data_IF_615537224575
#
_entry.id   IF_615537224575
#
_cell.length_a   1.000
_cell.length_b   1.000
_cell.length_c   1.000
_cell.angle_alpha   90.00
_cell.angle_beta   90.00
_cell.angle_gamma   90.00
#
_symmetry.space_group_name_H-M   'P 1'
#
loop_
_entity.id
_entity.type
_entity.pdbx_description
1 polymer ?
#
# COMPACT_ATOMS: atom_id res chain seq x y z
N UNK A 1 -1.25 6.84 -12.09
CA UNK A 1 -2.15 7.78 -12.50
C UNK A 1 -3.12 7.13 -13.83
N UNK A 2 -4.14 6.99 -14.54
CA UNK A 2 -4.77 6.37 -15.41
C UNK A 2 -5.22 7.50 -16.46
N UNK A 3 -3.68 8.55 -16.85
CA UNK A 3 -4.15 9.41 -17.83
C UNK A 3 -2.99 9.30 -18.77
N UNK A 4 -3.37 10.12 -19.92
CA UNK A 4 -2.70 9.63 -21.22
C UNK A 4 -1.32 11.47 -20.77
N UNK A 5 -0.44 11.55 -21.61
CA UNK A 5 0.09 12.68 -21.60
C UNK A 5 -0.61 13.77 -21.86
N UNK A 6 -0.83 14.73 -21.06
CA UNK A 6 -1.19 15.87 -21.37
C UNK A 6 -0.45 17.30 -21.51
N UNK A 7 -0.62 17.62 -22.69
CA UNK A 7 0.06 19.16 -23.08
C UNK A 7 0.24 20.30 -21.82
N UNK A 8 -0.39 20.32 -21.35
CA UNK A 8 -0.92 21.64 -20.27
C UNK A 8 -0.50 20.78 -18.63
N UNK A 9 0.34 19.77 -18.52
CA UNK A 9 0.28 19.72 -16.75
C UNK A 9 1.07 20.71 -16.78
N UNK A 10 0.77 21.77 -16.41
CA UNK A 10 1.26 22.60 -15.36
C UNK A 10 1.70 22.77 -13.81
N UNK A 11 2.37 21.54 -14.10
CA UNK A 11 3.44 20.76 -12.46
C UNK A 11 4.58 20.33 -13.19
N UNK A 12 5.76 21.20 -13.50
CA UNK A 12 6.97 20.65 -13.58
C UNK A 12 7.60 19.73 -12.58
N UNK A 13 7.11 18.57 -12.42
CA UNK A 13 7.56 17.45 -11.80
C UNK A 13 8.47 16.74 -12.48
N UNK A 14 9.56 16.32 -12.35
CA UNK A 14 10.85 15.65 -13.08
C UNK A 14 10.73 13.88 -13.87
N UNK A 15 9.50 13.49 -12.58
CA UNK A 15 8.97 12.25 -13.63
C UNK A 15 7.79 11.96 -13.73
N UNK A 16 7.24 11.99 -14.85
CA UNK A 16 5.95 11.32 -14.70
C UNK A 16 5.47 10.36 -15.54
N UNK A 17 4.50 9.13 -14.65
CA UNK A 17 4.13 8.44 -15.40
C UNK A 17 3.01 8.11 -16.25
N UNK A 18 2.47 7.86 -17.22
CA UNK A 18 0.93 7.58 -17.68
C UNK A 18 0.76 6.23 -18.22
N UNK A 19 -0.37 5.87 -18.60
CA UNK A 19 -1.13 4.95 -18.70
C UNK A 19 -2.37 5.13 -19.69
N UNK A 20 -2.66 4.10 -20.59
CA UNK A 20 -4.04 4.31 -21.53
C UNK A 20 -4.98 3.90 -20.62
N UNK A 21 -5.99 5.10 -20.57
CA UNK A 21 -6.78 4.61 -19.07
C UNK A 21 -7.84 3.77 -19.58
N UNK A 22 -8.30 3.62 -20.58
CA UNK A 22 -9.53 2.70 -20.89
C UNK A 22 -8.74 1.26 -21.01
N UNK A 23 -7.93 1.23 -21.55
CA UNK A 23 -6.82 -0.10 -21.72
C UNK A 23 -6.60 -0.93 -20.64
N UNK A 24 -5.63 -0.01 -19.67
CA UNK A 24 -5.24 -0.42 -18.19
C UNK A 24 -6.30 -0.83 -17.31
N UNK A 25 -7.84 -0.05 -17.36
CA UNK A 25 -8.72 -0.11 -16.36
C UNK A 25 -9.04 -1.64 -16.81
N UNK A 26 -9.69 -1.71 -18.25
CA UNK A 26 -10.32 -2.94 -18.60
C UNK A 26 -9.39 -4.28 -18.59
N UNK A 27 -7.88 -3.99 -18.58
CA UNK A 27 -6.58 -5.24 -18.13
C UNK A 27 -6.95 -5.44 -16.83
N UNK A 28 -6.98 -4.55 -15.77
CA UNK A 28 -7.39 -4.34 -14.61
C UNK A 28 -8.77 -5.33 -14.06
N UNK A 29 -10.16 -5.24 -14.81
CA UNK A 29 -11.15 -5.65 -14.36
C UNK A 29 -10.28 -7.39 -14.89
N UNK A 30 -10.06 -7.59 -16.16
CA UNK A 30 -9.97 -8.66 -16.66
C UNK A 30 -9.33 -10.06 -15.52
N UNK A 31 -8.02 -9.08 -14.55
CA UNK A 31 -7.38 -9.68 -14.00
C UNK A 31 -8.42 -9.94 -12.33
N UNK A 32 -9.34 -9.53 -12.65
CA UNK A 32 -10.19 -9.42 -11.11
C UNK A 32 -10.05 -8.20 -9.93
N UNK A 33 -8.89 -7.35 -10.85
CA UNK A 33 -8.92 -6.28 -9.65
C UNK A 33 -10.51 -5.62 -9.35
N UNK A 34 -10.92 -5.37 -8.23
CA UNK A 34 -11.64 -4.75 -7.71
C UNK A 34 -12.29 -2.75 -7.28
N UNK A 35 -10.78 -2.88 -6.65
CA UNK A 35 -10.49 -1.74 -5.77
C UNK A 35 -8.87 -1.14 -6.28
N UNK A 36 -8.51 -0.07 -6.23
CA UNK A 36 -7.21 0.59 -6.20
C UNK A 36 -7.49 1.67 -5.45
N UNK A 37 -5.73 2.04 -4.48
CA UNK A 37 -5.65 2.65 -3.86
C UNK A 37 -4.43 4.11 -5.08
N UNK A 38 -4.95 5.32 -4.32
CA UNK A 38 -4.36 6.26 -5.73
C UNK A 38 -3.66 7.55 -4.24
N UNK A 39 -3.63 7.07 -2.90
CA UNK A 39 -2.65 7.92 -2.37
C UNK A 39 -1.26 7.65 -2.53
N UNK A 40 -0.95 8.30 -3.50
CA UNK A 40 0.90 8.41 -3.84
C UNK A 40 1.11 9.70 -4.60
N UNK A 41 2.05 9.71 -4.90
CA UNK A 41 3.11 10.32 -5.37
C UNK A 41 3.33 11.04 -7.01
N UNK A 42 2.03 9.98 -7.84
CA UNK A 42 2.15 9.79 -9.41
C UNK A 42 0.84 9.87 -9.16
N UNK A 43 -0.14 10.42 -9.29
CA UNK A 43 -1.69 10.69 -9.20
C UNK A 43 -2.19 11.96 -9.86
N UNK A 44 -1.08 13.05 -9.20
CA UNK A 44 -1.63 14.24 -10.06
C UNK A 44 -0.55 14.65 -11.00
N UNK A 45 0.44 13.43 -11.59
CA UNK A 45 1.09 13.67 -12.57
C UNK A 45 0.82 14.48 -13.73
N UNK A 46 -0.14 14.72 -13.81
CA UNK A 46 -0.83 15.71 -15.16
C UNK A 46 -1.92 16.16 -14.50
N UNK A 47 -1.82 16.44 -12.64
CA UNK A 47 -2.35 18.10 -12.26
C UNK A 47 -4.04 17.13 -12.10
N UNK A 48 -4.33 18.27 -11.55
CA UNK A 48 -6.44 17.52 -11.40
C UNK A 48 -6.56 17.43 -12.30
N UNK A 49 -6.63 17.80 -13.80
CA UNK A 49 -7.30 17.29 -15.33
C UNK A 49 -7.08 15.49 -15.28
N UNK A 50 -6.18 15.51 -15.00
CA UNK A 50 -5.44 13.73 -15.03
C UNK A 50 -5.88 13.01 -13.95
N UNK A 51 -6.34 13.88 -13.07
CA UNK A 51 -7.22 12.97 -11.42
C UNK A 51 -7.80 12.95 -12.19
N UNK A 52 -9.07 14.04 -12.60
CA UNK A 52 -10.52 13.33 -13.45
C UNK A 52 -10.80 12.66 -13.94
N UNK A 53 -9.67 12.27 -14.97
CA UNK A 53 -9.27 11.33 -15.70
C UNK A 53 -9.26 10.23 -15.96
N UNK A 54 -8.97 9.72 -14.60
CA UNK A 54 -8.67 8.81 -13.64
C UNK A 54 -9.77 8.16 -12.69
N UNK A 55 -9.74 9.42 -12.07
CA UNK A 55 -11.73 8.80 -11.43
C UNK A 55 -12.68 8.68 -12.39
N UNK A 56 -12.84 9.17 -12.91
CA UNK A 56 -13.74 9.36 -14.47
C UNK A 56 -13.53 7.48 -14.61
N UNK A 57 -12.77 7.17 -15.56
CA UNK A 57 -12.50 5.82 -16.11
C UNK A 57 -12.51 5.14 -14.91
N UNK A 58 -11.95 4.82 -14.01
CA UNK A 58 -12.05 3.82 -12.72
C UNK A 58 -13.69 3.60 -12.13
N UNK A 59 -14.13 4.72 -12.34
CA UNK A 59 -15.65 4.47 -12.33
C UNK A 59 -16.61 4.11 -13.31
N UNK A 60 -16.24 4.65 -14.29
CA UNK A 60 -16.87 3.87 -15.85
C UNK A 60 -16.65 1.99 -15.91
N UNK A 61 -15.58 1.92 -15.18
CA UNK A 61 -14.96 0.94 -15.38
C UNK A 61 -15.77 -0.41 -14.22
N UNK A 62 -16.13 0.22 -13.11
CA UNK A 62 -16.70 -0.32 -11.94
C UNK A 62 -15.63 -0.63 -11.04
N UNK A 63 -14.30 0.09 -11.37
CA UNK A 63 -13.42 -0.42 -10.19
C UNK A 63 -13.62 0.90 -9.19
N UNK A 64 -13.52 0.14 -7.96
CA UNK A 64 -13.53 1.32 -6.54
C UNK A 64 -12.05 1.36 -6.20
N UNK A 65 -12.41 3.15 -6.09
CA UNK A 65 -11.28 3.73 -5.89
C UNK A 65 -11.03 4.62 -4.45
N UNK A 66 -9.84 4.12 -3.93
CA UNK A 66 -9.85 5.25 -2.55
C UNK A 66 -8.11 6.06 -2.50
N UNK A 67 -8.55 7.14 -1.75
CA UNK A 67 -6.78 7.76 -1.31
C UNK A 67 -6.41 8.98 -2.40
N UNK A 68 -7.82 9.29 -2.89
CA UNK A 68 -8.14 10.67 -4.00
C UNK A 68 -9.15 11.35 -4.29
N UNK A 69 -9.86 11.99 -4.47
CA UNK A 69 -11.17 12.95 -4.56
C UNK A 69 -10.74 14.30 -4.85
N UNK A 70 -12.21 14.84 -5.23
CA UNK A 70 -12.22 16.12 -5.57
C UNK A 70 -11.88 17.06 -4.36
N UNK A 71 -12.24 16.41 -2.98
CA UNK A 71 -12.30 17.18 -1.79
C UNK A 71 -11.52 16.42 -0.53
N UNK A 72 -10.61 17.25 0.40
CA UNK A 72 -10.15 16.10 1.34
C UNK A 72 -11.25 14.71 1.82
N UNK A 73 -12.37 15.30 2.17
CA UNK A 73 -13.41 13.90 2.42
C UNK A 73 -13.70 12.76 1.92
N UNK A 74 -13.59 13.26 0.10
CA UNK A 74 -13.64 12.21 -0.43
C UNK A 74 -12.45 11.51 -0.79
N UNK A 75 -11.24 12.26 -0.68
CA UNK A 75 -9.53 11.56 -0.46
C UNK A 75 -9.24 11.05 0.01
N UNK A 76 -9.90 11.05 1.82
CA UNK A 76 -9.47 10.72 2.97
C UNK A 76 -10.16 9.36 3.20
N UNK A 77 -11.65 9.13 2.68
CA UNK A 77 -12.32 8.31 2.97
C UNK A 77 -11.99 6.74 2.86
N UNK A 78 -11.89 5.99 3.38
CA UNK A 78 -11.54 4.78 3.60
C UNK A 78 -12.28 3.79 2.39
N UNK A 79 -11.20 2.69 2.57
CA UNK A 79 -12.29 1.70 1.47
C UNK A 79 -12.88 0.82 2.62
N UNK A 80 -13.89 0.79 2.85
CA UNK A 80 -14.96 -0.28 3.57
C UNK A 80 -15.13 -1.62 2.76
N UNK A 81 -15.30 -2.42 3.24
CA UNK A 81 -15.60 -4.11 2.74
C UNK A 81 -16.32 -4.76 4.09
N UNK A 82 -17.59 -5.08 3.56
CA UNK A 82 -18.23 -6.64 4.59
C UNK A 82 -18.05 -7.79 3.87
N UNK A 83 -18.03 -9.12 4.45
CA UNK A 83 -17.34 -10.33 3.67
C UNK A 83 -18.09 -11.26 4.90
N UNK A 84 -19.10 -12.09 3.71
CA UNK A 84 -20.17 -13.01 4.96
C UNK A 84 -18.92 -14.60 4.66
N UNK A 85 -19.18 -15.13 5.46
CA UNK A 85 -18.78 -16.27 5.86
C UNK A 85 -19.91 -17.36 6.63
N UNK A 86 -21.21 -18.10 5.96
CA UNK A 86 -22.26 -18.46 6.77
C UNK A 86 -22.91 -17.11 7.66
N UNK A 87 -23.08 -17.12 8.72
CA UNK A 87 -23.59 -16.81 9.35
C UNK A 87 -22.88 -14.94 9.99
N UNK A 88 -21.62 -15.32 9.91
CA UNK A 88 -20.77 -14.39 10.15
C UNK A 88 -20.32 -13.61 9.84
N UNK A 89 -20.27 -12.24 9.52
CA UNK A 89 -19.76 -10.99 9.11
C UNK A 89 -18.05 -10.55 9.57
N UNK A 90 -17.46 -10.29 8.67
CA UNK A 90 -15.75 -9.84 9.16
C UNK A 90 -15.98 -8.45 8.20
N UNK A 91 -15.93 -7.26 9.10
CA UNK A 91 -16.08 -5.72 7.94
C UNK A 91 -14.32 -5.56 8.19
N UNK A 92 -13.82 -4.52 7.08
CA UNK A 92 -12.67 -4.25 6.75
C UNK A 92 -12.67 -2.72 6.02
N UNK A 93 -11.50 -1.84 6.65
CA UNK A 93 -11.62 -0.14 6.59
C UNK A 93 -10.26 -0.35 6.36
N UNK A 94 -9.93 0.43 5.04
CA UNK A 94 -8.52 0.42 4.83
C UNK A 94 -8.70 1.79 4.19
N UNK A 95 -7.73 2.66 5.04
CA UNK A 95 -7.19 3.82 5.42
C UNK A 95 -5.87 4.11 4.26
N UNK A 96 -6.01 5.02 2.89
CA UNK A 96 -5.25 5.09 2.46
C UNK A 96 -4.62 6.48 2.56
N UNK A 97 -3.24 6.71 2.22
CA UNK A 97 -2.15 8.12 2.83
C UNK A 97 -1.37 8.16 2.18
N UNK A 98 -1.27 9.65 1.35
CA UNK A 98 0.37 9.66 1.21
C UNK A 98 1.41 10.71 2.10
N UNK A 99 2.10 10.13 2.55
CA UNK A 99 3.00 10.68 3.91
C UNK A 99 3.26 11.95 3.21
N UNK A 100 3.54 13.55 4.07
CA UNK A 100 3.81 14.64 3.89
C UNK A 100 4.61 14.94 3.70
N UNK A 101 5.13 15.71 1.90
CA UNK A 101 5.94 16.05 1.48
C UNK A 101 5.68 17.74 1.29
N UNK A 102 6.64 18.57 1.87
CA UNK A 102 6.31 20.30 2.05
C UNK A 102 6.47 20.44 0.44
N UNK A 103 8.02 19.66 -0.72
CA UNK A 103 7.59 20.22 -2.01
C UNK A 103 6.68 19.72 -2.69
N UNK A 104 5.71 18.77 -2.46
CA UNK A 104 4.72 18.40 -3.21
C UNK A 104 3.45 19.34 -2.40
N UNK A 105 3.75 19.68 -1.63
CA UNK A 105 2.34 20.88 -1.17
C UNK A 105 2.75 21.91 -1.78
N UNK A 106 3.81 22.43 -1.74
CA UNK A 106 3.76 24.32 -1.93
C UNK A 106 3.75 24.10 -3.43
N UNK A 107 4.94 23.24 -4.26
CA UNK A 107 5.23 22.76 -5.80
C UNK A 107 3.64 22.31 -6.52
N UNK A 108 3.34 21.57 -6.31
CA UNK A 108 2.41 20.57 -6.98
C UNK A 108 0.84 20.59 -5.94
N UNK A 109 1.08 21.51 -5.13
CA UNK A 109 -0.66 20.90 -4.77
C UNK A 109 -1.79 19.92 -4.88
N UNK A 110 -0.69 18.69 -4.11
CA UNK A 110 -1.22 17.65 -4.30
C UNK A 110 -1.91 16.90 -3.22
N UNK A 111 -1.88 17.10 -2.24
CA UNK A 111 -2.82 17.07 -1.17
C UNK A 111 -4.51 17.26 -1.50
N UNK A 112 -5.44 16.96 -0.77
CA UNK A 112 -6.83 17.25 -1.33
C UNK A 112 -7.12 18.40 -0.03
N UNK A 113 -7.65 19.42 -0.65
CA UNK A 113 -8.46 20.95 0.24
C UNK A 113 -10.22 20.52 0.49
N UNK A 114 -10.82 21.07 1.10
CA UNK A 114 -12.36 20.71 0.74
C UNK A 114 -12.76 21.87 -1.33
N UNK A 115 -11.47 22.28 -1.15
CA UNK A 115 -11.48 23.05 -2.56
C UNK A 115 -10.73 23.08 -3.75
N UNK A 116 -9.98 22.04 -3.30
CA UNK A 116 -8.97 21.50 -4.39
C UNK A 116 -8.94 19.91 -4.49
N UNK A 117 -9.00 19.43 -5.79
CA UNK A 117 -8.56 17.83 -5.72
C UNK A 117 -7.61 17.58 -5.67
N UNK A 118 -7.21 16.52 -5.16
CA UNK A 118 -5.82 16.02 -4.70
C UNK A 118 -5.97 14.72 -4.35
N UNK A 119 -4.71 13.98 -3.64
CA UNK A 119 -4.55 12.78 -2.57
C UNK A 119 -5.03 12.53 -1.29
N UNK A 120 -5.62 11.63 -0.46
CA UNK A 120 -5.50 11.66 1.18
C UNK A 120 -3.95 11.48 1.85
N UNK A 121 -3.72 13.28 2.36
CA UNK A 121 -2.52 13.13 3.06
C UNK A 121 -2.63 12.11 4.28
N UNK A 122 -1.84 11.81 4.70
CA UNK A 122 -0.99 10.39 5.72
C UNK A 122 -1.40 11.29 7.15
N UNK A 123 -2.55 11.91 7.78
CA UNK A 123 -2.39 12.56 8.86
C UNK A 123 -3.17 11.43 9.64
N UNK A 124 -2.23 11.26 10.81
CA UNK A 124 -2.02 9.70 12.10
C UNK A 124 -3.47 10.81 13.09
N UNK A 125 -3.68 11.91 13.57
CA UNK A 125 -4.27 12.58 14.24
C UNK A 125 -5.84 12.25 13.88
N UNK A 126 -5.91 12.66 12.70
CA UNK A 126 -7.61 12.76 12.10
C UNK A 126 -7.82 11.02 11.90
N UNK A 127 -6.48 10.27 11.58
CA UNK A 127 -7.42 8.93 11.20
C UNK A 127 -7.55 8.34 12.60
N UNK A 128 -6.91 8.67 13.28
CA UNK A 128 -6.94 8.66 14.98
C UNK A 128 -8.83 8.73 15.52
N UNK A 129 -8.97 9.60 14.77
CA UNK A 129 -10.79 10.40 15.22
C UNK A 129 -11.53 9.32 14.48
N UNK A 130 -11.27 8.83 13.23
CA UNK A 130 -12.34 8.01 12.42
C UNK A 130 -11.88 6.36 12.88
N UNK A 131 -10.38 5.88 13.22
CA UNK A 131 -11.04 4.88 14.33
C UNK A 131 -11.75 4.28 15.57
N UNK A 132 -11.68 5.75 16.14
CA UNK A 132 -12.50 6.01 17.26
C UNK A 132 -14.04 5.83 17.07
N UNK A 133 -13.99 6.27 15.83
CA UNK A 133 -15.71 6.39 15.07
C UNK A 133 -15.89 4.78 14.72
N UNK A 134 -15.34 4.15 13.84
CA UNK A 134 -15.35 3.20 13.76
C UNK A 134 -15.14 1.85 15.00
N UNK A 135 -14.62 1.87 15.48
CA UNK A 135 -14.49 1.28 17.08
C UNK A 135 -15.51 1.36 17.89
N UNK A 136 -16.39 2.74 17.50
CA UNK A 136 -17.66 3.02 18.78
C UNK A 136 -19.04 2.13 17.89
N UNK A 137 -18.82 2.21 16.43
CA UNK A 137 -19.95 1.63 16.00
C UNK A 137 -19.99 0.13 15.86
N UNK A 138 -18.49 -0.30 15.12
CA UNK A 138 -18.61 -1.48 15.24
C UNK A 138 -17.02 -2.20 15.42
N UNK A 139 -17.03 -2.42 16.64
CA UNK A 139 -15.70 -2.81 17.61
C UNK A 139 -14.81 -3.89 16.63
N UNK A 140 -15.47 -4.63 16.14
CA UNK A 140 -14.66 -5.81 15.26
C UNK A 140 -14.30 -5.50 13.63
N UNK A 141 -14.25 -4.11 13.17
CA UNK A 141 -14.17 -3.90 12.03
C UNK A 141 -12.53 -4.08 12.14
N UNK A 142 -11.84 -4.63 11.45
CA UNK A 142 -10.47 -5.08 10.97
C UNK A 142 -9.96 -3.21 10.30
N UNK A 143 -9.10 -2.41 10.96
CA UNK A 143 -8.66 -1.29 10.68
C UNK A 143 -7.33 -1.39 9.92
N UNK A 144 -7.18 -1.39 8.68
CA UNK A 144 -5.95 -1.24 7.95
C UNK A 144 -4.92 0.07 7.56
N UNK A 145 -3.85 0.15 7.86
CA UNK A 145 -3.77 1.42 7.28
C UNK A 145 -2.73 1.32 5.93
N UNK A 146 -2.99 1.58 4.67
CA UNK A 146 -2.14 1.36 3.62
C UNK A 146 -1.55 2.97 3.10
N UNK A 147 -0.43 3.01 3.30
CA UNK A 147 0.47 4.59 3.56
C UNK A 147 1.39 4.20 2.35
N UNK A 148 1.23 5.43 1.45
CA UNK A 148 2.43 5.36 0.70
C UNK A 148 3.60 6.40 0.82
N UNK A 149 4.74 6.06 1.76
CA UNK A 149 5.61 6.72 2.46
C UNK A 149 6.96 6.43 2.01
N UNK A 150 8.09 6.77 3.15
CA UNK A 150 9.49 6.26 2.75
C UNK A 150 10.08 6.83 1.53
N UNK A 151 11.38 6.75 1.38
CA UNK A 151 12.10 7.20 0.41
C UNK A 151 12.54 6.28 -0.67
N UNK A 152 12.87 6.35 -2.16
CA UNK A 152 13.24 5.13 -2.95
C UNK A 152 13.84 4.67 -2.65
N UNK A 153 13.78 3.26 -2.79
CA UNK A 153 15.04 2.53 -2.97
C UNK A 153 15.83 2.45 -1.26
N UNK A 154 15.31 3.08 -0.14
CA UNK A 154 15.53 2.74 1.18
C UNK A 154 14.62 2.02 1.61
N UNK A 155 16.44 1.20 3.55
CA UNK A 155 14.61 1.30 4.32
C UNK A 155 14.31 1.81 5.20
N UNK A 156 13.55 1.60 5.88
CA UNK A 156 12.79 2.24 6.96
C UNK A 156 12.88 3.54 7.46
N UNK A 157 12.52 4.62 7.62
CA UNK A 157 13.43 5.94 8.28
C UNK A 157 12.53 5.72 9.95
N UNK A 158 13.21 6.43 10.85
CA UNK A 158 12.47 6.80 11.82
C UNK A 158 11.11 7.57 12.18
N UNK A 159 10.62 8.22 11.34
CA UNK A 159 10.20 9.06 10.62
C UNK A 159 8.63 7.75 10.23
N UNK A 160 9.07 7.37 9.23
CA UNK A 160 7.79 5.74 8.93
C UNK A 160 7.42 5.32 10.23
N UNK A 161 8.64 4.74 11.34
CA UNK A 161 8.34 3.98 12.45
C UNK A 161 7.25 4.45 13.26
N UNK A 162 8.15 6.32 13.71
CA UNK A 162 6.96 6.54 14.36
C UNK A 162 5.40 7.34 13.93
N UNK A 163 5.38 7.36 13.00
CA UNK A 163 4.02 7.17 12.40
C UNK A 163 3.31 6.01 12.06
N UNK A 164 3.93 5.01 12.11
CA UNK A 164 3.38 3.74 12.35
C UNK A 164 2.86 3.23 13.54
N UNK A 165 4.02 3.52 14.89
CA UNK A 165 3.69 3.27 15.90
C UNK A 165 2.41 4.40 16.33
N UNK A 166 2.86 5.22 15.85
CA UNK A 166 1.04 6.47 16.43
C UNK A 166 0.18 6.03 16.01
N UNK A 167 -0.27 5.49 14.67
CA UNK A 167 -1.20 4.94 14.09
C UNK A 167 -2.08 3.34 14.66
N UNK A 168 -0.88 2.71 15.13
CA UNK A 168 -1.37 1.77 15.73
C UNK A 168 -2.07 1.82 17.18
N UNK A 169 -1.01 2.48 18.35
CA UNK A 169 -1.87 3.36 19.30
C UNK A 169 -2.70 4.16 18.80
N UNK A 170 -3.22 4.20 18.20
CA UNK A 170 -4.51 4.98 17.42
C UNK A 170 -5.83 4.15 17.25
N UNK A 171 -5.16 2.69 17.30
CA UNK A 171 -6.37 1.72 17.11
C UNK A 171 -6.10 1.05 15.89
N UNK A 172 -5.14 1.15 14.82
CA UNK A 172 -5.15 0.19 13.56
C UNK A 172 -4.60 -1.01 13.74
N UNK A 173 -5.18 -2.15 12.76
CA UNK A 173 -5.19 -3.51 13.83
C UNK A 173 -3.37 -3.90 12.53
N UNK A 174 -3.41 -3.25 11.56
CA UNK A 174 -1.99 -3.98 10.63
C UNK A 174 -2.08 -2.45 9.67
N UNK A 175 -0.49 -2.27 8.97
CA UNK A 175 -0.07 -1.48 8.38
C UNK A 175 0.75 -2.18 7.27
N UNK A 176 0.31 -2.17 6.01
CA UNK A 176 0.97 -2.09 4.37
C UNK A 176 1.06 -1.01 3.84
N UNK A 177 2.42 -0.94 4.05
CA UNK A 177 3.18 0.40 3.20
C UNK A 177 3.65 -0.13 1.74
N UNK A 178 3.49 0.81 1.15
CA UNK A 178 4.27 1.18 -0.37
C UNK A 178 5.01 2.66 -0.51
N UNK A 179 5.78 2.24 -1.64
CA UNK A 179 6.07 4.08 -2.04
C UNK A 179 7.66 3.94 -2.12
N UNK A 180 8.47 2.93 -1.59
CA UNK A 180 9.97 2.60 -1.45
C UNK A 180 10.72 1.84 -2.47
N UNK A 181 9.66 1.83 -3.13
CA UNK A 181 10.10 0.54 -4.83
C UNK A 181 11.01 -0.77 -4.59
N UNK A 182 11.10 -0.77 -3.03
CA UNK A 182 11.79 -2.37 -2.78
C UNK A 182 10.75 -2.70 -1.47
N UNK A 183 10.50 -3.77 -1.27
CA UNK A 183 10.48 -4.45 0.23
C UNK A 183 10.83 -3.37 0.84
N UNK A 184 10.08 -3.30 2.44
CA UNK A 184 11.18 -2.53 3.56
C UNK A 184 10.89 -3.82 4.78
N UNK A 185 11.59 -3.44 5.76
CA UNK A 185 11.33 -4.35 6.68
C UNK A 185 9.93 -4.64 7.72
N UNK A 186 9.74 -5.91 8.39
CA UNK A 186 8.11 -5.98 8.94
C UNK A 186 8.87 -5.58 10.43
N UNK A 187 7.92 -5.32 10.94
CA UNK A 187 7.63 -5.46 12.89
C UNK A 187 6.98 -5.85 13.28
N UNK A 188 6.51 -5.65 14.29
CA UNK A 188 5.65 -6.57 14.95
C UNK A 188 5.86 -4.95 16.72
N UNK A 189 5.24 -4.23 16.47
CA UNK A 189 4.49 -3.32 17.66
C UNK A 189 3.24 -3.44 18.13
N UNK A 190 2.89 -3.85 19.89
CA UNK A 190 1.80 -3.92 20.48
C UNK A 190 0.98 -4.84 19.60
N UNK A 191 1.71 -6.13 19.33
CA UNK A 191 0.61 -6.90 18.54
C UNK A 191 -0.08 -6.75 17.80
N UNK A 192 0.36 -5.74 17.00
CA UNK A 192 0.11 -5.71 15.47
C UNK A 192 1.21 -5.44 14.57
N UNK A 193 0.68 -5.59 13.62
CA UNK A 193 1.93 -5.96 12.22
C UNK A 193 2.36 -4.81 11.44
N UNK A 194 3.46 -4.40 11.35
CA UNK A 194 3.82 -3.34 10.36
C UNK A 194 4.39 -3.73 9.01
N UNK A 195 4.17 -3.90 8.08
CA UNK A 195 4.84 -4.43 7.02
C UNK A 195 5.45 -2.83 6.08
N UNK A 196 6.39 -2.22 6.26
CA UNK A 196 6.74 -1.08 6.12
C UNK A 196 6.95 -0.53 4.34
N UNK A 197 7.32 -1.68 3.54
CA UNK A 197 6.81 -1.47 2.07
C UNK A 197 6.77 -2.98 1.48
N UNK A 198 5.99 -2.49 0.45
CA UNK A 198 5.84 -4.43 -0.64
C UNK A 198 6.45 -3.94 -1.76
N UNK A 199 7.26 -2.61 -1.88
CA UNK A 199 8.07 -2.55 -2.80
C UNK A 199 6.81 -2.71 -4.38
N UNK A 200 7.21 -2.66 -5.68
CA UNK A 200 7.23 -2.37 -7.12
C UNK A 200 6.21 -4.31 -7.25
N UNK A 201 4.90 -3.89 -7.59
CA UNK A 201 4.43 -5.39 -8.21
C UNK A 201 4.24 -4.98 -9.48
N UNK A 202 3.75 -4.17 -10.33
CA UNK A 202 3.62 -4.26 -11.88
C UNK A 202 4.10 -2.89 -11.98
N UNK A 203 4.85 -2.38 -12.51
CA UNK A 203 5.41 -0.80 -12.79
C UNK A 203 6.45 -1.42 -13.88
N UNK A 204 5.95 0.25 -14.79
CA UNK A 204 6.70 0.68 -15.91
C UNK A 204 8.21 1.58 -15.98
N UNK A 205 8.97 0.61 -14.97
CA UNK A 205 10.33 1.01 -14.63
C UNK A 205 11.16 -0.07 -14.87
N UNK A 206 12.47 0.02 -15.39
CA UNK A 206 13.30 -1.20 -15.71
C UNK A 206 13.60 -1.35 -13.86
N UNK A 207 13.39 -0.54 -12.84
CA UNK A 207 14.63 -0.55 -11.64
C UNK A 207 15.49 0.09 -11.64
N UNK A 208 16.29 0.24 -10.07
CA UNK A 208 17.08 0.89 -10.34
C UNK A 208 18.39 0.22 -9.11
N UNK A 209 17.75 -1.22 -9.21
CA UNK A 209 18.44 -2.22 -9.00
C UNK A 209 20.01 -2.46 -9.44
N UNK A 210 21.06 -2.78 -7.99
CA UNK A 210 22.33 -2.37 -8.79
C UNK A 210 22.85 -1.91 -9.06
N UNK A 211 22.02 -0.21 -9.47
CA UNK A 211 22.59 1.34 -9.08
C UNK A 211 22.71 1.96 -7.60
N UNK A 212 21.64 1.50 -6.44
CA UNK A 212 21.81 1.83 -5.60
C UNK A 212 22.39 0.61 -4.28
N UNK A 213 23.00 0.47 -3.87
CA UNK A 213 23.32 -0.38 -3.24
C UNK A 213 22.86 -1.12 -2.08
N UNK A 214 21.52 -0.66 -1.32
CA UNK A 214 20.79 -0.64 -0.51
C UNK A 214 19.48 -1.24 -1.72
N UNK A 215 19.19 -1.23 -2.58
CA UNK A 215 18.02 -1.42 -3.78
C UNK A 215 17.99 -3.12 -4.12
N UNK A 216 18.16 -3.85 -2.95
CA UNK A 216 17.83 -5.41 -3.53
C UNK A 216 16.17 -5.13 -4.80
N UNK A 217 16.42 -6.71 -5.24
CA UNK A 217 15.80 -6.55 -6.47
C UNK A 217 13.84 -7.13 -6.31
N UNK A 218 14.40 -7.33 -5.13
CA UNK A 218 12.70 -7.68 -4.27
C UNK A 218 11.23 -6.91 -4.05
N UNK A 219 10.55 -7.84 -4.42
CA UNK A 219 9.32 -6.83 -3.72
C UNK A 219 7.89 -7.94 -3.17
N UNK A 220 7.14 -7.84 -2.03
CA UNK A 220 6.22 -8.75 -1.65
C UNK A 220 4.54 -8.55 -2.71
N UNK A 221 4.29 -9.24 -1.94
CA UNK A 221 2.88 -9.47 -2.41
C UNK A 221 2.44 -9.78 -1.04
N UNK A 222 1.85 -9.22 -0.60
CA UNK A 222 0.52 -9.30 0.95
C UNK A 222 -0.79 -9.96 0.72
N UNK A 223 -1.03 -11.37 1.11
CA UNK A 223 -2.10 -11.69 1.04
C UNK A 223 -2.54 -11.81 2.51
N UNK A 224 -3.62 -10.63 2.98
CA UNK A 224 -4.45 -10.78 4.27
C UNK A 224 -5.40 -11.93 4.00
N UNK A 225 -5.29 -13.43 5.03
CA UNK A 225 -6.35 -13.94 5.04
C UNK A 225 -6.87 -13.93 6.57
N UNK A 226 -8.21 -14.00 6.65
CA UNK A 226 -8.84 -14.13 7.94
C UNK A 226 -9.96 -14.82 7.68
N UNK A 227 -9.38 -15.11 9.14
CA UNK A 227 -11.09 -16.21 9.13
C UNK A 227 -11.88 -15.59 10.52
N UNK A 228 -13.47 -15.94 10.07
CA UNK A 228 -14.44 -15.25 11.63
C UNK A 228 -14.13 -16.01 12.52
N UNK A 229 -14.36 -15.20 13.52
CA UNK A 229 -14.90 -16.00 15.14
C UNK A 229 -16.33 -15.44 15.66
N UNK A 230 -16.56 -15.87 16.89
CA UNK A 230 -17.82 -15.50 17.65
C UNK A 230 -17.38 -13.86 17.77
N UNK A 231 -16.60 -13.33 18.26
CA UNK A 231 -15.96 -12.15 18.79
C UNK A 231 -14.84 -11.49 17.98
N UNK A 232 -14.53 -10.58 16.72
CA UNK A 232 -13.39 -10.50 16.14
C UNK A 232 -12.79 -11.54 14.96
N UNK A 233 -11.68 -11.79 14.61
CA UNK A 233 -11.42 -12.53 13.56
C UNK A 233 -9.55 -13.18 14.52
N UNK A 234 -9.57 -13.92 13.64
CA UNK A 234 -7.93 -14.51 13.32
C UNK A 234 -7.40 -14.74 12.18
N UNK A 235 -6.00 -15.57 11.80
CA UNK A 235 -5.81 -15.44 10.37
C UNK A 235 -4.20 -14.90 10.61
N UNK A 236 -4.03 -14.56 9.13
CA UNK A 236 -2.50 -14.68 9.07
C UNK A 236 -2.24 -13.25 7.68
N UNK A 237 -0.91 -12.83 7.90
CA UNK A 237 -1.00 -12.01 6.61
C UNK A 237 0.65 -13.24 5.78
N UNK A 238 0.12 -13.34 4.29
CA UNK A 238 1.18 -13.80 3.69
C UNK A 238 1.97 -13.07 2.99
N UNK A 239 3.23 -12.74 3.34
CA UNK A 239 3.82 -12.18 2.01
C UNK A 239 4.64 -13.18 1.45
N UNK A 240 4.42 -13.17 0.05
CA UNK A 240 5.23 -14.13 -1.33
C UNK A 240 6.56 -13.07 -1.77
N UNK A 241 7.18 -13.29 -1.67
CA UNK A 241 8.53 -12.39 -2.47
C UNK A 241 8.40 -12.48 -3.79
N UNK A 242 8.50 -11.48 -4.89
CA UNK A 242 8.96 -11.59 -6.56
C UNK A 242 10.16 -10.83 -6.41
N UNK A 243 10.61 -11.60 -7.78
CA UNK A 243 11.42 -10.69 -8.45
C UNK A 243 11.29 -9.17 -8.93
N UNK A 244 11.58 -8.26 -8.64
CA UNK A 244 10.47 -6.83 -9.26
C UNK A 244 11.89 -6.07 -10.17
N UNK A 245 13.15 -6.64 -10.54
CA UNK A 245 13.93 -5.74 -11.30
C UNK A 245 13.72 -6.37 -12.60
N UNK A 246 12.95 -5.61 -13.72
CA UNK A 246 11.95 -5.72 -14.77
C UNK A 246 13.36 -6.10 -15.67
N UNK A 247 14.81 -5.44 -15.48
CA UNK A 247 15.54 -6.31 -16.38
C UNK A 247 15.96 -7.14 -16.11
N UNK A 248 15.83 -8.31 -15.48
CA UNK A 248 15.45 -9.72 -15.11
C UNK A 248 14.56 -10.38 -15.81
N UNK A 249 13.54 -9.60 -15.31
CA UNK A 249 11.82 -10.25 -15.30
C UNK A 249 11.37 -9.78 -16.84
N UNK A 250 12.08 -9.04 -17.62
CA UNK A 250 11.26 -8.29 -18.96
C UNK A 250 9.92 -7.94 -18.96
N UNK A 251 9.67 -7.77 -17.87
CA UNK A 251 8.82 -6.51 -17.64
C UNK A 251 7.42 -7.58 -17.28
N UNK A 252 7.67 -9.00 -16.53
CA UNK A 252 6.98 -9.82 -16.34
C UNK A 252 7.29 -10.36 -14.96
N UNK A 253 6.84 -9.54 -13.93
CA UNK A 253 6.90 -9.66 -12.43
C UNK A 253 6.35 -11.57 -12.02
N UNK A 254 7.88 -12.36 -11.20
CA UNK A 254 7.36 -13.50 -10.90
C UNK A 254 7.98 -14.08 -9.34
N UNK A 255 7.18 -15.02 -8.94
CA UNK A 255 7.52 -15.38 -7.80
C UNK A 255 9.36 -15.89 -7.37
N UNK A 256 9.68 -15.82 -6.31
CA UNK A 256 11.17 -15.98 -6.65
C UNK A 256 11.48 -17.60 -6.26
N UNK A 257 12.36 -18.03 -6.65
CA UNK A 257 12.73 -19.42 -6.61
C UNK A 257 13.02 -19.89 -5.01
N UNK A 258 13.65 -20.98 -4.87
CA UNK A 258 13.66 -21.13 -3.30
C UNK A 258 15.06 -20.68 -2.57
N UNK A 259 16.01 -20.29 -3.79
CA UNK A 259 17.34 -19.96 -3.34
C UNK A 259 17.19 -18.19 -3.28
N UNK A 260 16.33 -17.60 -4.21
CA UNK A 260 16.08 -16.22 -3.81
C UNK A 260 15.08 -15.98 -2.85
N UNK A 261 14.62 -16.77 -2.67
CA UNK A 261 13.19 -16.78 -1.12
C UNK A 261 14.47 -16.89 0.15
N UNK A 262 15.82 -17.89 -0.10
CA UNK A 262 16.79 -17.96 1.22
C UNK A 262 17.46 -16.58 1.21
N UNK A 263 17.39 -15.80 0.06
CA UNK A 263 18.07 -14.07 0.18
C UNK A 263 17.02 -13.43 0.85
N UNK A 264 16.03 -13.53 0.70
CA UNK A 264 15.19 -12.25 0.91
C UNK A 264 14.91 -12.83 2.70
N UNK A 265 15.09 -13.70 2.94
CA UNK A 265 15.03 -14.36 4.47
C UNK A 265 16.18 -13.34 5.25
N UNK A 266 16.92 -13.50 4.66
CA UNK A 266 18.93 -13.15 5.37
C UNK A 266 18.51 -11.44 5.54
N UNK A 267 18.04 -11.14 4.34
CA UNK A 267 18.03 -9.58 4.14
C UNK A 267 16.39 -8.86 4.98
N UNK A 268 15.72 -9.76 5.65
CA UNK A 268 15.12 -9.04 6.38
C UNK A 268 16.01 -9.49 7.91
N UNK A 269 16.57 -10.63 8.35
CA UNK A 269 16.76 -10.75 9.30
C UNK A 269 18.01 -9.91 9.85
N UNK A 270 18.98 -9.68 8.69
CA UNK A 270 20.23 -8.15 8.47
C UNK A 270 19.72 -7.01 8.37
N UNK A 271 18.06 -6.43 7.81
CA UNK A 271 17.84 -5.17 8.32
C UNK A 271 16.78 -5.06 9.55
N UNK A 272 16.32 -5.70 9.48
CA UNK A 272 15.38 -5.75 10.81
C UNK A 272 16.46 -5.70 12.53
N UNK A 273 17.86 -5.82 12.17
CA UNK A 273 18.58 -6.28 13.71
C UNK A 273 19.25 -5.32 14.32
N UNK A 274 18.20 -3.96 14.23
CA UNK A 274 18.33 -3.20 15.58
C UNK A 274 17.41 -3.45 16.37
N UNK A 275 16.21 -3.78 15.53
CA UNK A 275 14.87 -4.12 16.35
C UNK A 275 14.30 -5.88 16.62
N UNK A 276 15.40 -6.83 15.88
CA UNK A 276 15.06 -7.93 15.91
C UNK A 276 14.15 -8.46 14.36
N UNK A 277 14.45 -9.42 14.28
CA UNK A 277 12.90 -10.22 13.24
C UNK A 277 12.11 -10.45 14.64
N UNK A 278 10.64 -10.40 14.05
CA UNK A 278 10.11 -11.23 14.98
C UNK A 278 9.79 -12.22 15.02
N UNK A 279 10.57 -13.57 16.43
CA UNK A 279 9.96 -14.97 16.12
C UNK A 279 8.79 -15.54 15.37
N UNK A 280 7.44 -14.74 15.57
CA UNK A 280 6.43 -15.17 14.63
C UNK A 280 6.12 -15.06 13.69
N UNK A 281 7.68 -14.81 12.94
CA UNK A 281 7.19 -14.93 11.44
C UNK A 281 7.84 -16.22 11.39
N UNK A 282 6.88 -16.97 10.56
CA UNK A 282 7.22 -18.28 9.98
C UNK A 282 6.99 -18.25 8.31
N UNK A 283 7.77 -19.52 7.67
CA UNK A 283 7.61 -19.55 6.41
C UNK A 283 6.68 -20.89 6.10
N UNK A 284 5.97 -20.93 5.02
CA UNK A 284 5.28 -21.75 4.02
C UNK A 284 5.48 -21.82 2.63
N UNK A 285 4.81 -22.55 1.91
CA UNK A 285 4.69 -23.22 1.05
C UNK A 285 3.55 -23.41 0.02
N UNK A 286 2.87 -22.49 -1.03
CA UNK A 286 1.91 -23.24 -1.42
C UNK A 286 2.02 -22.73 -2.94
N UNK A 287 0.48 -23.10 -3.78
CA UNK A 287 0.48 -23.00 -5.27
C UNK A 287 1.50 -21.51 -5.85
N UNK A 288 1.63 -20.72 -5.24
CA UNK A 288 2.56 -19.35 -5.55
C UNK A 288 3.52 -19.51 -4.97
N UNK A 289 3.88 -20.59 -4.30
CA UNK A 289 5.43 -20.80 -3.66
C UNK A 289 5.32 -20.65 -2.49
N UNK A 290 6.84 -20.29 -2.03
CA UNK A 290 7.02 -19.93 -0.73
C UNK A 290 6.79 -18.65 -0.01
N UNK A 291 6.21 -18.31 1.12
CA UNK A 291 5.80 -17.35 2.03
C UNK A 291 6.28 -16.67 3.22
N UNK A 292 6.35 -15.94 3.97
CA UNK A 292 6.36 -15.39 5.07
C UNK A 292 4.98 -15.34 5.75
N UNK A 293 4.59 -16.16 6.88
CA UNK A 293 3.74 -16.06 6.97
C UNK A 293 3.52 -15.01 8.66
N UNK A 294 2.80 -13.84 8.87
CA UNK A 294 2.82 -12.75 10.01
C UNK A 294 1.20 -13.60 10.65
N UNK A 295 1.18 -14.25 11.81
CA UNK A 295 -0.11 -14.61 12.22
C UNK A 295 -1.11 -13.45 12.89
N UNK A 296 -2.12 -13.07 12.56
CA UNK A 296 -3.00 -12.18 12.86
C UNK A 296 -3.63 -12.71 13.89
N UNK A 297 -3.62 -12.15 15.46
CA UNK A 297 -4.41 -12.20 16.22
C UNK A 297 -5.30 -11.32 16.86
N UNK A 298 -6.43 -11.46 17.34
CA UNK A 298 -7.79 -10.85 17.53
C UNK A 298 -7.05 -9.70 18.77
N UNK A 299 -7.94 -8.33 18.01
CA UNK A 299 -8.15 -7.03 18.54
C UNK A 299 -8.51 -7.05 19.96
#
# INVERSE_FOLDING_TARGET
PLTLPLTDSGREKPILHWARPFKTAETLKRYGVRSVGLANNHTLDYGTRGLDITLKTLRQSDIIYFGAGHTAAEASRPLEKSFHTGEQEINVAIFPGFGYRRSYDERYRFYATDEEPGVALLDPEKAAVEFEKIRRNNPDTIIIVYPHWGSNYRWRSASQQKTAHHLIDAGADLIIGHGAHMFQQVERYREKWVVYGLGNFVFNSPGRYGRIESAHPYSLIAMVILEPEDKGFTGEVRLYPIMSDNRRTGYKSRFVSGEEFLEVQALLEQNCKPWGLPSLITTGADRFGPFLSLPLEKP
#
